data_IF_168554169344
#
_entry.id   IF_168554169344
#
_cell.length_a   1.000
_cell.length_b   1.000
_cell.length_c   1.000
_cell.angle_alpha   90.00
_cell.angle_beta   90.00
_cell.angle_gamma   90.00
#
_symmetry.space_group_name_H-M   'P 1'
#
loop_
_entity.id
_entity.type
_entity.pdbx_description
1 polymer ?
#
# COMPACT_ATOMS: atom_id res chain seq x y z
N UNK A 1 16.84 -1.27 0.92
CA UNK A 1 16.24 -2.50 1.39
C UNK A 1 17.49 -2.95 1.56
N UNK A 2 17.79 -3.41 2.68
CA UNK A 2 18.80 -4.70 3.06
C UNK A 2 17.81 -5.93 2.48
N UNK A 3 18.65 -6.78 1.58
CA UNK A 3 18.38 -7.94 1.40
C UNK A 3 18.05 -8.62 2.32
N UNK A 4 16.74 -9.49 2.40
CA UNK A 4 16.69 -10.02 3.57
C UNK A 4 17.08 -11.56 3.12
N UNK A 5 17.07 -12.69 4.12
CA UNK A 5 18.19 -13.86 3.62
C UNK A 5 17.33 -15.01 4.28
N UNK A 6 16.63 -14.95 4.86
CA UNK A 6 15.92 -15.79 5.83
C UNK A 6 14.23 -16.07 6.09
N UNK A 7 13.74 -16.62 6.23
CA UNK A 7 12.38 -17.02 6.63
C UNK A 7 12.16 -16.17 7.84
N UNK A 8 10.75 -15.72 8.00
CA UNK A 8 10.28 -15.25 9.07
C UNK A 8 9.40 -15.77 9.94
N UNK A 9 9.18 -15.11 11.58
CA UNK A 9 7.69 -15.97 11.72
C UNK A 9 7.31 -14.38 12.54
N UNK A 10 6.41 -13.67 10.86
CA UNK A 10 5.53 -12.84 11.94
C UNK A 10 4.59 -13.10 12.66
N UNK A 11 4.34 -11.89 14.20
CA UNK A 11 3.45 -12.46 15.03
C UNK A 11 2.26 -11.75 14.65
N UNK A 12 1.03 -12.78 15.17
CA UNK A 12 -0.09 -12.47 15.06
C UNK A 12 -0.87 -12.39 16.08
N UNK A 13 -2.05 -11.79 15.78
CA UNK A 13 -3.01 -11.34 16.81
C UNK A 13 -4.15 -12.39 17.43
N UNK A 14 -4.09 -12.87 18.73
CA UNK A 14 -4.54 -14.10 19.13
C UNK A 14 -5.84 -13.48 19.00
N UNK A 15 -6.54 -14.95 18.53
CA UNK A 15 -8.05 -14.84 18.30
C UNK A 15 -8.39 -14.17 16.87
N UNK A 16 -7.40 -14.20 15.82
CA UNK A 16 -7.47 -13.70 14.81
C UNK A 16 -8.21 -14.93 13.79
N UNK A 17 -9.46 -14.24 12.99
CA UNK A 17 -9.87 -15.64 12.11
C UNK A 17 -9.29 -15.63 11.18
N UNK A 18 -8.20 -16.76 10.65
CA UNK A 18 -7.50 -17.19 9.40
C UNK A 18 -8.21 -17.56 8.45
N UNK A 19 -8.27 -16.90 7.07
CA UNK A 19 -8.43 -17.19 5.88
C UNK A 19 -7.11 -17.51 5.08
N UNK A 20 -7.23 -18.88 4.46
CA UNK A 20 -6.04 -19.61 3.90
C UNK A 20 -6.66 -18.69 2.54
N UNK A 21 -6.02 -17.76 1.93
CA UNK A 21 -5.80 -17.54 -0.06
C UNK A 21 -5.06 -18.77 -0.57
N UNK A 22 -6.34 -19.48 -1.30
CA UNK A 22 -6.07 -20.92 -2.15
C UNK A 22 -4.11 -20.33 -2.40
N UNK A 23 -3.84 -21.33 -3.33
CA UNK A 23 -2.10 -21.80 -3.51
C UNK A 23 -1.97 -20.23 -5.17
N UNK A 24 -1.73 -19.57 -5.07
CA UNK A 24 -1.54 -18.24 -6.16
C UNK A 24 -0.03 -18.64 -6.18
N UNK A 25 0.16 -18.20 -7.53
CA UNK A 25 1.12 -18.17 -8.11
C UNK A 25 2.37 -17.44 -8.19
N UNK A 26 3.52 -17.63 -7.91
CA UNK A 26 4.25 -16.57 -7.92
C UNK A 26 4.94 -15.56 -9.80
N UNK A 27 5.17 -14.87 -9.16
CA UNK A 27 5.68 -14.07 -10.35
C UNK A 27 6.98 -14.57 -11.27
N UNK A 28 7.55 -14.51 -12.33
CA UNK A 28 8.74 -14.29 -13.15
C UNK A 28 9.81 -13.84 -12.26
N UNK A 29 10.89 -14.11 -12.37
CA UNK A 29 12.30 -13.72 -11.43
C UNK A 29 12.27 -13.02 -10.34
N UNK A 30 11.43 -13.91 -9.14
CA UNK A 30 10.70 -13.16 -7.66
C UNK A 30 11.41 -14.02 -6.81
N UNK A 31 11.34 -13.36 -6.00
CA UNK A 31 11.73 -13.69 -4.25
C UNK A 31 10.89 -13.46 -3.09
N UNK A 32 9.84 -14.57 -2.51
CA UNK A 32 8.91 -13.95 -1.61
C UNK A 32 9.65 -14.70 -0.36
N UNK A 33 10.07 -14.26 0.76
CA UNK A 33 10.18 -15.31 1.99
C UNK A 33 8.46 -15.18 2.85
N UNK A 34 9.15 -16.64 3.28
CA UNK A 34 7.88 -17.29 4.46
C UNK A 34 8.40 -16.29 5.29
N UNK A 35 6.78 -16.27 5.65
CA UNK A 35 6.26 -15.15 7.00
C UNK A 35 6.59 -13.74 6.20
N UNK A 36 7.01 -13.23 4.79
CA UNK A 36 6.51 -11.92 4.41
C UNK A 36 5.45 -11.94 3.84
N UNK A 37 5.40 -10.14 3.59
CA UNK A 37 4.16 -10.09 2.85
C UNK A 37 3.62 -10.04 1.42
N UNK A 38 2.61 -10.64 1.49
CA UNK A 38 2.38 -11.30 -0.33
C UNK A 38 1.25 -10.10 -0.99
N UNK A 39 1.80 -9.75 -1.77
CA UNK A 39 0.79 -8.90 -2.79
C UNK A 39 0.51 -9.57 -4.54
N UNK A 40 -0.42 -8.94 -4.56
CA UNK A 40 -0.74 -9.20 -6.44
C UNK A 40 -0.79 -8.19 -6.67
N UNK A 41 0.35 -8.52 -8.11
CA UNK A 41 0.30 -7.61 -9.40
C UNK A 41 -0.45 -7.59 -10.36
N UNK A 42 -0.88 -6.57 -11.52
CA UNK A 42 -1.92 -6.59 -12.28
C UNK A 42 -1.76 -7.73 -13.39
N UNK A 43 -0.91 -8.73 -12.82
CA UNK A 43 -1.46 -9.94 -13.95
C UNK A 43 -2.04 -10.76 -12.75
N UNK A 44 -2.28 -10.87 -11.65
CA UNK A 44 -2.58 -12.01 -10.37
C UNK A 44 -1.87 -12.54 -9.56
N UNK A 45 -0.30 -12.37 -10.09
CA UNK A 45 0.86 -13.00 -9.36
C UNK A 45 0.99 -12.61 -8.20
N UNK A 46 1.71 -13.57 -7.11
CA UNK A 46 2.50 -13.31 -6.03
C UNK A 46 3.77 -12.40 -6.38
N UNK A 47 4.10 -11.23 -5.73
CA UNK A 47 5.02 -10.68 -5.81
C UNK A 47 5.44 -10.20 -3.90
N UNK A 48 6.39 -10.12 -3.82
CA UNK A 48 6.49 -9.16 -2.21
C UNK A 48 6.07 -8.15 -2.27
N UNK A 49 5.31 -7.46 -0.96
CA UNK A 49 4.79 -6.22 -0.98
C UNK A 49 5.91 -5.05 -0.64
N UNK A 50 6.82 -4.85 -2.08
CA UNK A 50 7.49 -3.45 -2.21
C UNK A 50 6.74 -2.37 -2.47
N UNK A 51 7.69 -1.74 -1.70
CA UNK A 51 7.02 -0.03 -2.85
C UNK A 51 8.13 0.37 -3.86
N UNK A 52 9.11 -0.57 -3.90
CA UNK A 52 9.86 -0.10 -5.16
C UNK A 52 10.33 -1.57 -5.62
N UNK A 53 10.80 -1.40 -6.78
CA UNK A 53 11.80 -1.81 -7.40
C UNK A 53 12.97 -1.64 -8.31
N UNK A 54 14.25 -1.88 -7.89
CA UNK A 54 15.38 -1.18 -8.80
C UNK A 54 14.85 0.10 -8.79
N UNK A 55 14.43 1.15 -7.52
CA UNK A 55 14.17 2.36 -8.06
C UNK A 55 12.64 2.89 -8.91
N UNK A 56 12.28 1.78 -9.37
CA UNK A 56 10.74 2.18 -9.56
C UNK A 56 10.10 2.22 -8.92
N UNK A 57 8.44 3.04 -8.29
CA UNK A 57 7.42 2.68 -7.54
C UNK A 57 6.89 1.55 -8.21
N UNK A 58 6.14 1.03 -7.83
CA UNK A 58 5.31 -0.23 -8.13
C UNK A 58 3.90 0.10 -8.20
N UNK A 59 3.58 0.01 -9.27
CA UNK A 59 1.82 0.38 -9.64
C UNK A 59 0.94 -0.21 -8.49
N UNK A 60 0.06 0.06 -8.09
CA UNK A 60 -1.01 -0.58 -6.89
C UNK A 60 -1.29 -2.09 -6.90
N UNK A 61 -0.47 -2.24 -6.03
CA UNK A 61 -0.26 -3.95 -5.32
C UNK A 61 -1.70 -3.84 -4.47
N UNK A 62 -2.11 -5.18 -4.44
CA UNK A 62 -2.94 -5.17 -3.61
C UNK A 62 -2.58 -6.82 -2.64
N UNK A 63 -2.02 -5.85 -1.48
CA UNK A 63 -1.68 -7.23 -0.46
C UNK A 63 -3.16 -8.26 0.00
N UNK A 64 -2.51 -9.24 -0.04
CA UNK A 64 -3.36 -10.06 -0.04
C UNK A 64 -2.91 -11.17 1.52
N UNK A 65 -2.24 -11.12 2.57
CA UNK A 65 -1.94 -11.70 3.10
C UNK A 65 -0.30 -12.11 3.74
N UNK A 66 0.16 -13.41 4.66
CA UNK A 66 1.39 -13.37 4.81
C UNK A 66 1.65 -14.80 4.37
N UNK A 67 3.32 -15.31 3.15
CA UNK A 67 3.00 -16.55 2.50
C UNK A 67 3.65 -17.30 3.82
N UNK A 68 2.73 -18.71 3.90
CA UNK A 68 2.57 -19.72 4.55
C UNK A 68 4.01 -20.79 4.59
N UNK A 69 3.59 -21.09 3.67
CA UNK A 69 4.67 -21.94 2.82
C UNK A 69 4.97 -21.82 0.92
N UNK A 70 5.57 -22.45 0.81
CA UNK A 70 5.70 -22.49 -0.68
C UNK A 70 5.11 -24.09 -1.22
N UNK A 71 4.43 -23.95 -2.59
CA UNK A 71 4.02 -25.51 -3.27
C UNK A 71 4.24 -25.09 -4.32
N UNK A 72 5.43 -26.08 -4.86
CA UNK A 72 6.14 -26.89 -6.24
C UNK A 72 5.51 -27.94 -6.64
N UNK A 73 4.33 -28.52 -7.04
CA UNK A 73 4.25 -29.98 -7.45
C UNK A 73 3.79 -30.81 -5.72
N UNK A 74 3.89 -29.79 -4.45
CA UNK A 74 3.50 -30.30 -3.11
C UNK A 74 3.95 -29.54 -2.47
N UNK A 75 3.49 -29.40 -0.94
CA UNK A 75 3.81 -28.52 0.17
C UNK A 75 5.33 -28.23 0.35
N UNK A 76 6.27 -27.66 0.14
CA UNK A 76 7.63 -27.81 0.32
C UNK A 76 7.92 -27.58 1.78
N UNK A 77 8.89 -28.15 2.34
CA UNK A 77 8.85 -28.26 4.08
C UNK A 77 9.28 -26.47 4.64
N UNK A 78 7.99 -26.43 5.67
CA UNK A 78 8.50 -24.87 6.18
C UNK A 78 9.86 -24.66 6.34
N UNK A 79 10.01 -23.06 6.11
CA UNK A 79 11.14 -22.83 5.74
C UNK A 79 12.09 -22.10 4.97
N UNK A 80 11.51 -22.76 3.95
CA UNK A 80 11.91 -22.33 2.53
C UNK A 80 11.31 -21.26 1.86
N UNK A 81 11.48 -20.31 1.59
CA UNK A 81 11.54 -18.94 0.67
C UNK A 81 11.22 -19.34 -0.35
N UNK A 82 9.80 -18.72 -1.15
CA UNK A 82 9.96 -18.91 -2.48
C UNK A 82 10.72 -18.46 -3.53
N UNK A 83 11.70 -19.02 -4.44
CA UNK A 83 12.43 -18.30 -5.20
C UNK A 83 12.18 -18.70 -6.19
N UNK A 84 11.65 -17.88 -7.23
CA UNK A 84 11.18 -18.11 -8.83
C UNK A 84 11.86 -18.01 -9.40
N UNK A 85 13.69 -18.12 -9.15
CA UNK A 85 14.47 -17.37 -10.37
C UNK A 85 14.96 -18.84 -11.06
N UNK A 86 15.76 -18.55 -11.91
CA UNK A 86 16.42 -18.89 -13.21
C UNK A 86 17.89 -19.81 -12.01
N UNK A 87 17.88 -20.85 -12.06
CA UNK A 87 19.16 -21.84 -11.56
C UNK A 87 18.78 -22.33 -9.95
N UNK A 88 17.20 -22.05 -9.60
CA UNK A 88 17.04 -22.69 -8.10
C UNK A 88 16.08 -23.40 -8.33
N UNK A 89 16.18 -24.79 -9.44
CA UNK A 89 15.63 -25.93 -9.87
C UNK A 89 15.78 -26.64 -8.60
N UNK A 90 17.29 -27.07 -8.18
CA UNK A 90 17.82 -27.52 -7.12
C UNK A 90 16.78 -27.78 -5.94
N UNK A 91 16.37 -26.32 -5.51
CA UNK A 91 15.93 -26.10 -4.77
C UNK A 91 14.39 -26.93 -4.38
N UNK A 92 13.47 -26.79 -5.59
CA UNK A 92 12.35 -27.18 -5.87
C UNK A 92 12.07 -28.13 -7.15
N UNK A 93 12.46 -29.95 -6.87
CA UNK A 93 12.35 -30.88 -7.83
C UNK A 93 10.91 -31.36 -8.36
N UNK A 94 10.09 -30.61 -7.72
CA UNK A 94 8.43 -31.23 -8.04
C UNK A 94 7.67 -30.17 -8.83
N UNK A 95 8.67 -28.73 -8.91
CA UNK A 95 8.34 -27.66 -9.74
C UNK A 95 7.31 -28.31 -10.85
N UNK A 96 6.57 -28.03 -11.13
CA UNK A 96 5.50 -28.10 -12.93
C UNK A 96 6.42 -27.28 -13.98
N UNK A 97 7.04 -26.29 -13.63
CA UNK A 97 7.29 -25.52 -15.13
C UNK A 97 8.52 -25.38 -14.38
N UNK A 98 9.50 -24.42 -15.43
CA UNK A 98 10.55 -24.23 -15.55
C UNK A 98 10.82 -22.61 -14.39
N UNK A 99 11.52 -22.86 -13.45
CA UNK A 99 12.22 -22.13 -12.70
C UNK A 99 12.51 -20.70 -13.19
N UNK A 100 12.24 -19.34 -12.91
CA UNK A 100 12.07 -18.39 -13.54
C UNK A 100 11.24 -17.73 -14.40
N UNK A 101 10.27 -18.64 -14.77
CA UNK A 101 8.71 -18.24 -15.42
C UNK A 101 8.13 -18.34 -14.49
N UNK A 102 6.71 -17.19 -14.89
CA UNK A 102 5.96 -17.18 -13.90
C UNK A 102 4.83 -18.17 -13.90
N UNK A 103 4.50 -18.46 -12.47
CA UNK A 103 3.75 -19.45 -11.91
C UNK A 103 4.10 -20.86 -12.06
N UNK A 104 5.89 -21.12 -11.95
CA UNK A 104 6.43 -22.46 -11.96
C UNK A 104 6.61 -22.58 -10.63
N UNK A 105 6.15 -22.07 -9.85
CA UNK A 105 6.10 -22.02 -8.02
C UNK A 105 5.01 -21.42 -7.62
N UNK A 106 4.23 -21.89 -6.11
CA UNK A 106 3.02 -20.92 -5.90
C UNK A 106 3.15 -21.06 -4.50
N UNK A 107 2.58 -19.83 -3.54
CA UNK A 107 2.63 -19.50 -2.31
C UNK A 107 1.23 -20.27 -1.51
N UNK A 108 1.49 -20.73 -0.19
CA UNK A 108 -0.02 -20.44 0.10
C UNK A 108 0.29 -18.99 1.02
N UNK A 109 -0.89 -18.49 0.91
CA UNK A 109 -1.74 -16.97 1.68
C UNK A 109 -2.28 -17.12 2.79
N UNK A 110 -1.66 -16.90 3.91
CA UNK A 110 -2.78 -16.55 5.00
C UNK A 110 -3.32 -15.11 5.56
N UNK A 111 -4.64 -14.70 4.78
CA UNK A 111 -5.11 -13.53 6.06
C UNK A 111 -5.49 -13.83 7.21
N UNK A 112 -5.14 -12.84 8.00
CA UNK A 112 -5.49 -12.43 9.06
C UNK A 112 -5.06 -11.16 9.44
N UNK A 113 -4.53 -10.58 10.95
CA UNK A 113 -3.70 -10.03 11.78
C UNK A 113 -2.87 -10.49 12.41
N UNK A 114 -1.89 -9.58 11.46
CA UNK A 114 -0.47 -9.73 11.69
C UNK A 114 0.22 -8.52 12.52
N UNK A 115 1.28 -8.42 13.40
CA UNK A 115 1.87 -7.45 14.36
C UNK A 115 3.04 -7.25 13.28
N UNK A 116 2.94 -5.76 13.50
CA UNK A 116 4.05 -4.91 12.33
C UNK A 116 5.17 -4.07 13.17
N UNK A 117 6.02 -4.49 13.04
CA UNK A 117 7.38 -3.65 13.70
C UNK A 117 7.12 -1.88 13.89
N UNK A 118 7.34 -1.32 14.55
CA UNK A 118 7.22 -0.02 14.80
C UNK A 118 8.16 0.69 14.81
N UNK A 119 9.04 0.74 13.62
CA UNK A 119 10.29 1.39 13.44
C UNK A 119 9.67 2.72 13.79
N UNK A 120 11.21 3.57 14.55
CA UNK A 120 10.87 5.05 15.03
C UNK A 120 10.68 6.25 13.68
N UNK A 121 9.81 5.61 12.35
CA UNK A 121 9.44 6.42 11.48
C UNK A 121 7.97 6.22 11.36
N UNK A 122 6.99 5.37 12.55
CA UNK A 122 6.39 5.35 12.43
C UNK A 122 5.72 6.61 13.69
N UNK A 123 6.53 7.45 14.18
CA UNK A 123 5.81 8.42 15.06
C UNK A 123 4.85 9.12 14.81
N UNK A 124 4.12 9.00 16.25
CA UNK A 124 2.90 10.21 16.72
C UNK A 124 1.80 10.44 16.02
N UNK A 125 1.45 9.21 14.97
CA UNK A 125 -0.02 9.64 13.15
C UNK A 125 -0.45 8.55 13.15
N UNK A 126 0.01 7.41 13.94
CA UNK A 126 -1.15 6.27 13.42
C UNK A 126 -2.12 6.34 14.93
N UNK A 127 -3.20 5.22 14.17
CA UNK A 127 -4.38 5.08 15.22
C UNK A 127 -5.00 4.22 15.37
N UNK A 128 -5.85 3.41 16.08
CA UNK A 128 -6.39 2.33 15.50
C UNK A 128 -7.78 2.94 14.81
N UNK A 129 -7.78 1.77 13.71
CA UNK A 129 -9.29 2.32 12.90
C UNK A 129 -8.72 3.17 11.90
N UNK A 130 -7.46 3.41 11.68
CA UNK A 130 -6.90 3.93 10.25
C UNK A 130 -6.40 3.03 9.34
N UNK A 131 -6.73 3.22 8.29
CA UNK A 131 -6.40 2.34 6.73
C UNK A 131 -4.72 2.39 6.77
N UNK A 132 -3.52 1.84 6.69
CA UNK A 132 -1.96 1.86 6.57
C UNK A 132 -2.04 1.11 5.82
N UNK A 133 -0.77 1.58 5.14
CA UNK A 133 0.50 0.68 4.19
C UNK A 133 1.42 0.02 4.85
N UNK A 134 1.64 -1.24 4.18
CA UNK A 134 2.67 -2.42 4.82
C UNK A 134 4.01 -2.54 3.79
N UNK A 135 4.79 -2.66 3.74
CA UNK A 135 5.56 -2.96 3.03
C UNK A 135 6.99 -4.15 3.39
N UNK A 136 6.99 -4.95 3.00
CA UNK A 136 7.64 -6.30 3.25
C UNK A 136 9.51 -6.12 3.70
N UNK A 137 9.19 -5.16 5.03
CA UNK A 137 10.76 -4.79 6.02
C UNK A 137 10.08 -4.05 6.92
N UNK A 138 9.02 -4.46 7.41
CA UNK A 138 8.03 -3.87 8.62
C UNK A 138 7.89 -1.83 8.34
N UNK A 139 8.14 -1.15 8.02
CA UNK A 139 7.90 0.40 8.18
C UNK A 139 5.92 0.45 7.54
N UNK A 140 5.49 0.47 8.72
CA UNK A 140 3.94 0.97 8.87
C UNK A 140 3.67 2.62 8.36
N UNK A 141 3.35 3.35 7.54
CA UNK A 141 3.09 3.94 7.32
C UNK A 141 1.45 4.28 7.08
N UNK A 142 1.02 6.12 7.71
CA UNK A 142 -0.10 6.63 7.27
C UNK A 142 0.74 7.31 5.60
N UNK A 143 0.11 7.01 4.71
CA UNK A 143 0.38 7.61 3.00
C UNK A 143 1.49 9.23 3.40
N UNK A 144 2.34 9.24 2.25
CA UNK A 144 3.35 9.62 2.09
C UNK A 144 2.49 10.84 2.14
N UNK A 145 2.70 12.10 3.12
CA UNK A 145 2.16 13.62 3.34
C UNK A 145 2.40 14.17 1.71
N UNK A 146 1.99 14.87 0.74
CA UNK A 146 2.59 15.61 0.24
C UNK A 146 2.48 17.71 1.17
N UNK A 147 3.65 17.65 1.66
CA UNK A 147 3.50 18.35 2.13
C UNK A 147 3.51 20.27 1.00
N UNK A 148 2.64 21.18 0.96
CA UNK A 148 2.58 22.57 0.91
C UNK A 148 3.52 22.53 -0.54
N UNK A 149 3.14 22.48 -1.23
CA UNK A 149 4.20 23.45 -2.54
C UNK A 149 3.46 22.75 -3.98
N UNK A 150 2.39 22.28 -4.11
CA UNK A 150 1.73 22.77 -5.77
C UNK A 150 0.78 24.01 -5.20
N UNK A 151 0.74 25.14 -6.23
CA UNK A 151 0.60 25.87 -5.81
C UNK A 151 -0.61 25.85 -7.07
N UNK A 152 -2.03 26.13 -7.03
CA UNK A 152 -3.11 25.87 -8.35
C UNK A 152 -3.44 26.90 -8.68
N UNK A 153 -3.01 27.63 -10.03
CA UNK A 153 -4.36 28.59 -10.14
C UNK A 153 -5.61 28.31 -11.08
N UNK A 154 -6.16 28.61 -10.14
CA UNK A 154 -8.55 28.68 -10.67
C UNK A 154 -7.74 29.25 -11.94
N UNK A 155 -8.54 28.55 -12.87
CA UNK A 155 -8.81 28.93 -14.45
C UNK A 155 -10.18 30.21 -14.10
N UNK A 156 -10.22 31.45 -14.86
CA UNK A 156 -10.78 32.20 -15.04
C UNK A 156 -12.41 31.86 -15.21
N UNK A 157 -12.48 30.84 -15.98
CA UNK A 157 -13.63 30.17 -16.27
C UNK A 157 -13.35 28.65 -16.69
N UNK A 158 -14.28 27.86 -16.44
CA UNK A 158 -14.00 26.09 -16.77
C UNK A 158 -13.57 25.13 -16.17
N UNK A 159 -14.11 24.02 -15.81
CA UNK A 159 -14.55 22.85 -14.77
C UNK A 159 -13.06 22.43 -14.72
N UNK A 160 -12.57 21.99 -13.24
CA UNK A 160 -11.76 20.66 -13.03
C UNK A 160 -10.37 20.94 -13.10
N UNK A 161 -9.59 21.67 -11.83
CA UNK A 161 -8.31 21.69 -12.01
C UNK A 161 -7.45 19.96 -11.76
N UNK A 162 -6.83 19.65 -12.66
CA UNK A 162 -6.05 18.57 -12.34
C UNK A 162 -4.98 18.66 -10.98
N UNK A 163 -5.14 18.21 -9.97
CA UNK A 163 -3.90 18.44 -8.87
C UNK A 163 -2.39 17.75 -9.23
N UNK A 164 -2.78 17.22 -10.55
CA UNK A 164 -1.98 16.25 -11.20
C UNK A 164 -1.37 15.00 -10.55
N UNK A 165 -2.80 14.96 -9.89
CA UNK A 165 -2.36 13.33 -8.72
C UNK A 165 -3.38 12.85 -8.21
N UNK A 166 -3.94 12.01 -8.60
CA UNK A 166 -5.05 10.33 -8.25
C UNK A 166 -4.67 10.12 -7.08
N UNK A 167 -5.67 9.29 -6.62
CA UNK A 167 -5.97 8.51 -5.02
C UNK A 167 -5.28 9.84 -3.96
N UNK A 168 -5.95 10.80 -3.61
CA UNK A 168 -6.16 11.89 -2.35
C UNK A 168 -6.59 11.13 -1.36
N UNK A 169 -6.24 10.89 0.12
CA UNK A 169 -6.82 10.67 1.13
C UNK A 169 -8.10 11.58 1.01
N UNK A 170 -9.56 11.21 1.19
CA UNK A 170 -10.59 12.14 2.15
C UNK A 170 -10.37 12.42 3.19
N UNK A 171 -10.34 13.65 3.52
CA UNK A 171 -10.65 14.53 4.14
C UNK A 171 -9.17 14.92 5.10
N UNK A 172 -8.21 14.79 3.80
CA UNK A 172 -6.80 15.36 3.98
C UNK A 172 -6.09 16.55 3.48
N UNK A 173 -7.37 16.55 2.56
CA UNK A 173 -7.20 17.94 1.69
C UNK A 173 -7.46 19.22 2.49
N UNK A 174 -6.39 20.40 2.74
CA UNK A 174 -6.36 21.60 2.92
C UNK A 174 -5.91 22.40 2.10
N UNK A 175 -6.64 23.64 1.83
CA UNK A 175 -6.52 24.28 0.61
C UNK A 175 -6.65 26.16 1.62
N UNK A 176 -5.19 26.59 0.85
CA UNK A 176 -4.93 28.30 1.60
C UNK A 176 -4.68 29.05 0.34
N UNK A 177 -5.25 30.60 0.84
CA UNK A 177 -4.84 31.22 -0.33
C UNK A 177 -3.84 31.81 -0.49
N UNK A 178 -3.01 31.97 -1.61
CA UNK A 178 -1.40 32.55 -1.82
C UNK A 178 -1.09 33.22 -1.08
N UNK A 179 -1.63 34.38 -0.26
CA UNK A 179 -0.66 35.35 1.10
C UNK A 179 0.36 34.67 1.36
N UNK A 180 1.27 35.24 1.64
CA UNK A 180 2.56 34.85 2.43
C UNK A 180 2.61 34.86 3.77
N UNK A 181 2.33 33.41 4.81
CA UNK A 181 2.54 33.31 5.70
C UNK A 181 1.20 32.35 6.22
N UNK A 182 0.69 31.64 5.34
CA UNK A 182 -0.45 30.85 5.15
C UNK A 182 -1.65 30.70 5.06
N UNK A 183 -1.65 31.96 4.47
CA UNK A 183 -2.97 32.07 3.87
C UNK A 183 -4.59 32.63 4.46
N UNK A 184 -5.46 32.67 4.31
CA UNK A 184 -6.90 32.29 4.64
C UNK A 184 -7.25 30.63 3.97
N UNK A 185 -7.75 29.95 5.20
CA UNK A 185 -7.86 28.84 5.13
C UNK A 185 -9.15 28.44 4.45
N UNK A 186 -9.86 27.80 3.22
CA UNK A 186 -11.07 27.60 2.08
C UNK A 186 -11.09 26.41 2.86
N UNK A 187 -12.53 26.46 2.84
CA UNK A 187 -13.76 25.17 3.45
C UNK A 187 -14.33 24.44 2.31
N UNK A 188 -13.96 22.83 2.21
CA UNK A 188 -14.69 21.93 1.40
C UNK A 188 -16.20 22.06 1.67
N UNK A 189 -16.72 22.27 0.67
CA UNK A 189 -17.93 22.06 0.62
C UNK A 189 -18.46 23.19 0.65
N UNK A 190 -17.96 24.03 0.65
CA UNK A 190 -18.28 25.77 0.95
C UNK A 190 -17.61 26.53 -0.26
N UNK A 191 -16.48 26.43 -0.70
CA UNK A 191 -15.48 27.26 -1.12
C UNK A 191 -15.03 26.56 -2.24
N UNK A 192 -14.79 25.09 -2.04
CA UNK A 192 -14.11 23.95 -3.00
C UNK A 192 -14.52 22.48 -2.56
N UNK A 193 -14.58 21.73 -4.07
CA UNK A 193 -15.04 20.47 -4.01
C UNK A 193 -13.53 19.63 -4.38
N UNK A 194 -13.43 18.88 -4.23
CA UNK A 194 -12.09 17.80 -4.55
C UNK A 194 -12.84 15.58 -4.60
N UNK A 195 -12.85 15.87 -6.52
CA UNK A 195 -12.95 14.27 -6.50
C UNK A 195 -11.53 13.27 -6.16
N UNK A 196 -11.42 13.19 -5.29
CA UNK A 196 -10.81 12.20 -4.38
C UNK A 196 -9.69 11.30 -4.96
N UNK A 197 -10.70 10.56 -6.12
CA UNK A 197 -10.35 9.50 -6.74
C UNK A 197 -9.40 10.06 -8.37
N UNK A 198 -10.24 11.08 -8.63
CA UNK A 198 -9.60 11.52 -9.74
C UNK A 198 -8.51 12.44 -9.42
N UNK A 199 -8.27 12.83 -8.81
CA UNK A 199 -7.05 14.14 -8.55
C UNK A 199 -7.46 15.41 -8.77
N UNK A 200 -8.91 15.54 -8.39
CA UNK A 200 -9.62 16.69 -9.35
C UNK A 200 -10.01 17.89 -8.17
N UNK A 201 -9.78 19.50 -8.57
CA UNK A 201 -10.56 20.20 -7.97
C UNK A 201 -10.96 21.06 -8.26
N UNK A 202 -12.37 21.47 -7.79
CA UNK A 202 -13.22 22.84 -8.26
C UNK A 202 -13.40 23.39 -7.28
N UNK A 203 -13.05 24.84 -7.82
CA UNK A 203 -13.56 25.90 -7.38
C UNK A 203 -15.21 25.69 -7.05
N UNK A 204 -15.98 26.43 -6.05
CA UNK A 204 -17.55 26.23 -6.28
C UNK A 204 -17.86 27.56 -6.30
N UNK A 205 -19.05 27.80 -7.18
CA UNK A 205 -19.91 29.25 -7.36
C UNK A 205 -20.34 29.47 -6.25
N UNK A 206 -19.99 31.10 -5.87
CA UNK A 206 -19.98 31.52 -4.55
C UNK A 206 -19.27 31.21 -3.56
N UNK A 207 -18.29 30.73 -3.73
CA UNK A 207 -17.12 30.26 -2.69
C UNK A 207 -16.55 31.61 -2.71
N UNK A 208 -15.36 31.57 -2.18
CA UNK A 208 -14.26 32.67 -1.34
C UNK A 208 -12.96 32.70 -2.71
N UNK A 209 -13.19 31.82 -3.56
CA UNK A 209 -12.31 31.67 -4.18
C UNK A 209 -12.40 32.38 -5.37
N UNK A 210 -11.39 33.14 -5.57
CA UNK A 210 -11.99 33.91 -7.16
C UNK A 210 -11.45 33.72 -7.75
N UNK A 211 -11.94 33.36 -9.32
CA UNK A 211 -11.60 33.18 -10.49
C UNK A 211 -9.78 33.49 -10.78
N UNK A 212 -9.17 32.76 -11.66
CA UNK A 212 -7.80 33.51 -11.21
C UNK A 212 -6.95 33.78 -10.41
N UNK A 213 -7.80 33.07 -9.22
CA UNK A 213 -6.96 33.10 -7.93
C UNK A 213 -5.99 32.21 -7.81
N UNK A 214 -4.78 32.16 -7.05
CA UNK A 214 -3.80 31.05 -6.80
C UNK A 214 -3.76 30.51 -5.63
N UNK A 215 -4.10 29.21 -5.29
CA UNK A 215 -4.31 28.58 -4.39
C UNK A 215 -3.12 27.39 -4.01
N UNK A 216 -2.31 27.66 -2.42
CA UNK A 216 -1.37 26.35 -2.03
C UNK A 216 -2.61 25.26 -1.53
N UNK A 217 -2.37 24.22 -2.09
CA UNK A 217 -3.19 22.85 -1.18
C UNK A 217 -2.24 22.14 -1.01
N UNK A 218 -2.38 21.48 0.36
CA UNK A 218 -1.70 20.07 1.18
C UNK A 218 -2.50 19.07 1.18
N UNK A 219 -1.87 17.47 1.04
CA UNK A 219 -3.07 16.69 1.21
C UNK A 219 -2.41 15.74 1.44
N UNK A 220 -2.72 14.86 2.34
CA UNK A 220 -1.81 13.27 2.23
C UNK A 220 -2.42 12.31 0.69
N UNK A 221 -1.38 11.66 0.53
CA UNK A 221 -1.92 10.78 -0.56
C UNK A 221 -1.55 9.20 0.09
N UNK A 222 -2.58 8.39 -0.60
CA UNK A 222 -1.66 7.13 -0.04
C UNK A 222 -0.45 7.25 -0.65
N UNK A 223 0.31 7.11 0.07
CA UNK A 223 1.46 6.53 -0.96
C UNK A 223 1.33 6.15 -1.71
N UNK A 224 2.35 5.55 -2.81
CA UNK A 224 2.30 4.24 -4.10
C UNK A 224 2.46 3.21 -3.73
N UNK A 225 2.51 3.36 -2.11
CA UNK A 225 3.04 1.94 -1.20
C UNK A 225 1.63 0.95 -1.06
N UNK A 226 1.91 -0.23 -1.21
CA UNK A 226 0.81 -1.22 -1.01
C UNK A 226 -0.29 -0.88 -0.21
N UNK A 227 -1.59 -0.69 -0.46
CA UNK A 227 -2.42 -0.71 0.79
C UNK A 227 -2.65 -2.26 1.33
N UNK A 228 -1.94 -2.05 2.59
CA UNK A 228 -2.16 -3.37 3.05
C UNK A 228 -3.08 -3.74 4.13
N UNK A 229 -4.42 -2.52 4.62
CA UNK A 229 -5.34 -3.23 5.72
C UNK A 229 -5.57 -2.18 6.79
N UNK A 230 -6.34 -2.24 7.60
CA UNK A 230 -6.63 -1.33 9.00
C UNK A 230 -5.63 -1.92 10.61
N UNK A 231 -5.35 -0.54 10.78
CA UNK A 231 -4.96 -1.24 12.30
C UNK A 231 -6.19 -1.43 13.55
N UNK A 232 -5.47 -2.96 14.06
CA UNK A 232 -6.62 -3.31 14.65
C UNK A 232 -6.27 -2.66 16.12
N UNK A 233 -5.13 -2.81 16.55
CA UNK A 233 -4.79 -2.77 17.70
C UNK A 233 -3.36 -2.56 17.75
N UNK A 234 -2.60 -1.52 18.61
CA UNK A 234 -0.98 -1.26 19.01
C UNK A 234 -1.06 -2.10 20.22
N UNK A 235 0.32 -2.43 20.25
CA UNK A 235 0.78 -3.10 21.76
C UNK A 235 2.21 -3.23 22.10
N UNK A 236 3.02 -3.05 22.48
CA UNK A 236 4.39 -3.72 22.87
C UNK A 236 5.37 -3.22 22.14
N UNK A 237 5.38 -2.11 20.92
CA UNK A 237 6.07 -1.25 19.92
C UNK A 237 5.45 -2.45 18.52
N UNK A 238 4.51 -2.81 18.65
CA UNK A 238 3.73 -3.49 17.40
C UNK A 238 2.85 -2.72 17.34
N UNK A 239 2.47 -2.88 15.92
CA UNK A 239 1.20 -2.41 15.57
C UNK A 239 0.15 -3.22 14.40
N UNK A 240 -0.69 -3.81 14.72
CA UNK A 240 -1.43 -5.33 14.15
C UNK A 240 -2.43 -4.66 13.25
N UNK A 241 -2.16 -4.97 11.93
CA UNK A 241 -2.61 -4.80 10.90
C UNK A 241 -3.48 -6.17 10.61
N UNK A 242 -4.97 -5.72 10.19
CA UNK A 242 -6.14 -6.79 9.51
C UNK A 242 -5.98 -6.75 7.90
N UNK A 243 -5.03 -7.80 7.74
CA UNK A 243 -5.38 -7.74 6.06
C UNK A 243 -6.44 -8.62 5.42
N UNK A 244 -7.59 -9.23 6.47
CA UNK A 244 -8.77 -9.61 6.06
C UNK A 244 -9.44 -8.61 5.19
N UNK A 245 -10.01 -8.21 4.25
CA UNK A 245 -11.45 -7.41 3.89
C UNK A 245 -12.14 -8.20 4.18
N UNK A 246 -13.01 -7.51 4.53
CA UNK A 246 -14.40 -8.33 4.43
C UNK A 246 -14.93 -8.44 3.28
N UNK A 247 -16.13 -9.64 2.70
CA UNK A 247 -15.70 -10.37 1.43
C UNK A 247 -16.99 -9.12 0.45
N UNK A 248 -16.91 -8.04 0.91
CA UNK A 248 -17.69 -7.22 -0.23
C UNK A 248 -17.50 -6.82 -1.37
N UNK A 249 -17.13 -7.16 -2.38
CA UNK A 249 -17.17 -6.92 -4.16
C UNK A 249 -15.11 -7.21 -4.66
N UNK A 250 -15.32 -8.34 -4.96
CA UNK A 250 -14.27 -8.33 -6.06
C UNK A 250 -15.26 -8.21 -7.32
#
# INVERSE_FOLDING_TARGET
MAGLTASRNTPEFSGSNRYHYGLIPVEASTSIYVGGIVALNNNGRAVPAQSRVSGTLLSKLNVIGVCEYVYAGGIVYPGLNALNQAGNGSLYPAATGTLGTAGAISVGVVCGTFGMDVDATIVDSSHVGQMCVAVDDHTVGLGTLVANTTSITVPASGPLINVLQPDIMQGTFDAYSATGGGGTHYLEGTDFAVDYQGGLFMALAGGAISAGGTVYVTYYRAASKVLAGEIVAMDGGLCYVNFGRDNATL
#
